data_IF_375858269559
#
_entry.id   IF_375858269559
#
_cell.length_a   1.000
_cell.length_b   1.000
_cell.length_c   1.000
_cell.angle_alpha   90.00
_cell.angle_beta   90.00
_cell.angle_gamma   90.00
#
_symmetry.space_group_name_H-M   'P 1'
#
loop_
_entity.id
_entity.type
_entity.pdbx_description
1 polymer ?
#
# COMPACT_ATOMS: atom_id res chain seq x y z
N UNK A 1 -27.76 15.23 -10.16
CA UNK A 1 -26.91 14.92 -8.85
C UNK A 1 -25.19 14.62 -9.23
N UNK A 2 -24.44 15.65 -8.63
CA UNK A 2 -23.46 15.43 -9.05
C UNK A 2 -22.39 14.97 -7.89
N UNK A 3 -21.25 14.15 -7.77
CA UNK A 3 -20.66 13.65 -7.21
C UNK A 3 -19.31 14.48 -7.03
N UNK A 4 -18.81 14.38 -5.81
CA UNK A 4 -17.37 14.49 -5.36
C UNK A 4 -16.62 13.58 -5.78
N UNK A 5 -15.69 13.46 -6.81
CA UNK A 5 -14.69 12.40 -6.98
C UNK A 5 -12.73 12.86 -6.41
N UNK A 6 -13.11 11.90 -5.73
CA UNK A 6 -11.36 11.96 -4.87
C UNK A 6 -10.48 11.20 -5.59
N UNK A 7 -9.61 11.69 -6.85
CA UNK A 7 -8.50 10.74 -7.55
C UNK A 7 -7.61 10.94 -6.41
N UNK A 8 -6.58 9.58 -6.26
CA UNK A 8 -5.45 9.53 -5.60
C UNK A 8 -6.21 9.23 -3.65
N UNK A 9 -7.35 8.85 -3.65
CA UNK A 9 -8.12 9.24 -2.49
C UNK A 9 -7.27 8.40 -1.12
N UNK A 10 -6.92 7.41 -1.63
CA UNK A 10 -6.28 6.33 -0.66
C UNK A 10 -5.14 7.13 0.40
N UNK A 11 -4.86 7.23 1.44
CA UNK A 11 -3.65 7.19 2.18
C UNK A 11 -4.13 8.76 2.72
N UNK A 12 -4.94 9.67 1.94
CA UNK A 12 -5.40 11.20 2.55
C UNK A 12 -6.67 10.92 3.53
N UNK A 13 -6.09 10.25 4.70
CA UNK A 13 -6.79 10.15 5.71
C UNK A 13 -7.04 11.43 6.60
N UNK A 14 -6.54 12.64 6.25
CA UNK A 14 -6.81 13.69 7.01
C UNK A 14 -7.90 14.53 6.22
N UNK A 15 -8.22 14.17 5.54
CA UNK A 15 -9.44 14.82 4.49
C UNK A 15 -10.73 14.39 4.60
N UNK A 16 -10.43 13.81 4.83
CA UNK A 16 -12.03 12.73 5.16
C UNK A 16 -12.82 13.02 6.20
N UNK A 17 -12.45 13.09 7.26
CA UNK A 17 -13.37 14.22 8.35
C UNK A 17 -14.03 15.56 7.85
N UNK A 18 -13.46 16.08 7.20
CA UNK A 18 -13.67 17.13 6.16
C UNK A 18 -14.67 16.75 4.87
N UNK A 19 -14.27 15.82 4.66
CA UNK A 19 -15.12 15.14 3.53
C UNK A 19 -16.58 14.73 3.88
N UNK A 20 -16.51 13.86 4.85
CA UNK A 20 -17.45 13.62 5.49
C UNK A 20 -18.43 14.97 6.16
N UNK A 21 -18.74 15.88 6.55
CA UNK A 21 -18.94 16.77 7.13
C UNK A 21 -19.81 17.58 5.45
N UNK A 22 -18.63 17.85 4.74
CA UNK A 22 -19.33 18.36 3.44
C UNK A 22 -20.51 17.29 3.04
N UNK A 23 -20.33 15.88 3.01
CA UNK A 23 -21.37 15.22 2.46
C UNK A 23 -22.84 15.28 3.17
N UNK A 24 -22.68 15.40 4.53
CA UNK A 24 -23.80 15.26 4.95
C UNK A 24 -24.75 16.70 5.64
N UNK A 25 -23.74 17.85 5.39
CA UNK A 25 -24.61 19.09 4.95
C UNK A 25 -25.22 19.35 3.58
N UNK A 26 -24.77 18.45 2.74
CA UNK A 26 -25.12 18.78 0.84
C UNK A 26 -25.89 17.39 0.53
N UNK A 27 -26.07 16.54 1.31
CA UNK A 27 -26.41 15.37 0.38
C UNK A 27 -26.08 15.03 -0.91
N UNK A 28 -24.57 15.05 -1.08
CA UNK A 28 -24.02 14.90 -2.24
C UNK A 28 -23.32 13.44 -1.99
N UNK A 29 -23.48 13.13 -3.34
CA UNK A 29 -22.24 11.48 -3.32
C UNK A 29 -21.13 11.81 -3.50
N UNK A 30 -20.39 10.84 -3.09
CA UNK A 30 -19.16 10.42 -3.20
C UNK A 30 -18.52 9.16 -3.77
N UNK A 31 -17.67 9.43 -5.32
CA UNK A 31 -16.30 8.14 -5.52
C UNK A 31 -15.38 8.58 -5.15
N UNK A 32 -15.14 7.66 -4.66
CA UNK A 32 -13.37 7.67 -3.98
C UNK A 32 -12.49 6.46 -4.84
N UNK A 33 -11.62 6.61 -5.74
CA UNK A 33 -10.80 5.60 -6.20
C UNK A 33 -9.44 5.38 -5.04
N UNK A 34 -9.50 4.29 -4.47
CA UNK A 34 -8.63 3.29 -4.41
C UNK A 34 -8.27 2.24 -5.51
N UNK A 35 -6.52 1.99 -5.14
CA UNK A 35 -5.88 1.20 -6.09
C UNK A 35 -4.91 0.59 -5.67
N UNK A 36 -3.68 1.38 -5.50
CA UNK A 36 -2.55 1.40 -5.18
C UNK A 36 -1.88 0.71 -3.79
N UNK A 37 -2.74 1.11 -3.10
CA UNK A 37 -2.68 0.63 -1.24
C UNK A 37 -3.55 -0.60 -1.47
N UNK A 38 -4.23 -0.78 -2.47
CA UNK A 38 -4.70 -2.24 -1.72
C UNK A 38 -3.66 -3.41 -2.05
N UNK A 39 -3.07 -3.18 -3.40
CA UNK A 39 -1.88 -3.93 -3.79
C UNK A 39 -0.98 -3.85 -2.28
N UNK A 40 -0.68 -2.53 -1.76
CA UNK A 40 0.12 -2.76 -1.30
C UNK A 40 0.21 -3.77 0.71
N UNK A 41 -1.37 -3.84 0.82
CA UNK A 41 -1.94 -4.35 1.88
C UNK A 41 -1.82 -6.23 1.39
N UNK A 42 -1.78 -6.40 -0.24
CA UNK A 42 -1.65 -7.48 -0.29
C UNK A 42 0.08 -7.76 0.60
N UNK A 43 0.88 -7.40 -0.16
CA UNK A 43 2.28 -7.31 0.23
C UNK A 43 2.42 -7.37 1.59
N UNK A 44 1.33 -6.44 2.38
CA UNK A 44 1.39 -6.59 4.01
C UNK A 44 1.35 -8.16 4.37
N UNK A 45 0.52 -8.30 3.81
CA UNK A 45 -0.45 -9.62 4.36
C UNK A 45 0.66 -10.67 4.05
N UNK A 46 1.17 -10.82 2.31
CA UNK A 46 2.66 -11.51 2.29
C UNK A 46 3.42 -11.65 3.23
N UNK A 47 4.09 -10.54 3.65
CA UNK A 47 5.46 -9.93 4.57
C UNK A 47 4.72 -10.81 6.10
N UNK A 48 3.59 -10.70 6.32
CA UNK A 48 3.42 -10.54 7.47
C UNK A 48 3.30 -12.02 8.35
N UNK A 49 2.87 -13.08 7.47
CA UNK A 49 2.79 -14.40 7.23
C UNK A 49 4.11 -15.13 7.17
N UNK A 50 5.23 -14.53 6.96
CA UNK A 50 6.66 -15.10 7.26
C UNK A 50 6.78 -16.24 5.85
N UNK A 51 8.09 -16.89 6.52
CA UNK A 51 8.09 -17.85 5.38
C UNK A 51 8.09 -17.40 3.87
N UNK A 52 7.34 -18.19 2.81
CA UNK A 52 7.92 -18.27 1.45
C UNK A 52 7.20 -16.54 0.92
N UNK A 53 5.69 -15.91 1.82
CA UNK A 53 5.10 -14.85 1.65
C UNK A 53 6.42 -13.70 1.70
N UNK A 54 7.07 -13.54 2.87
CA UNK A 54 7.96 -13.08 3.38
C UNK A 54 9.04 -12.85 2.00
N UNK A 55 9.63 -14.16 1.74
CA UNK A 55 10.31 -13.90 0.76
C UNK A 55 10.33 -14.12 -0.60
N UNK A 56 9.40 -13.67 -1.08
CA UNK A 56 8.33 -13.42 -2.04
C UNK A 56 8.62 -11.73 -1.98
N UNK A 57 7.96 -11.07 -0.74
CA UNK A 57 7.69 -9.83 -0.53
C UNK A 57 9.48 -8.95 -0.64
N UNK A 58 10.11 -9.55 -0.01
CA UNK A 58 11.72 -9.29 -0.19
C UNK A 58 12.01 -9.63 -1.60
N UNK A 59 11.87 -10.50 -2.34
CA UNK A 59 12.38 -10.22 -3.57
C UNK A 59 11.35 -9.07 -4.98
N UNK A 60 9.98 -8.98 -4.19
CA UNK A 60 9.17 -7.33 -5.28
C UNK A 60 10.34 -6.99 -5.04
N UNK A 61 10.86 -6.56 -3.32
CA UNK A 61 11.49 -4.92 -3.00
C UNK A 61 12.80 -5.28 -3.95
N UNK A 62 13.83 -6.25 -4.19
CA UNK A 62 14.81 -6.12 -4.55
C UNK A 62 14.68 -6.03 -6.10
N UNK A 63 13.77 -6.29 -6.79
CA UNK A 63 13.58 -6.30 -8.09
C UNK A 63 13.02 -4.81 -8.47
N UNK A 64 11.93 -4.17 -7.47
CA UNK A 64 11.72 -2.86 -7.81
C UNK A 64 12.81 -1.70 -7.40
N UNK A 65 13.84 -2.37 -6.73
CA UNK A 65 15.14 -1.32 -6.52
C UNK A 65 15.88 -1.18 -7.77
N UNK A 66 15.67 -2.40 -8.81
CA UNK A 66 16.94 -2.69 -9.20
C UNK A 66 16.24 -2.11 -10.63
N UNK A 67 15.15 -2.16 -10.84
CA UNK A 67 14.25 -1.57 -11.68
C UNK A 67 13.64 -0.03 -11.54
N UNK A 68 14.43 0.52 -9.98
CA UNK A 68 13.66 2.06 -9.89
C UNK A 68 13.25 3.47 -10.51
N UNK A 69 14.34 3.44 -11.79
CA UNK A 69 13.97 4.13 -12.37
C UNK A 69 13.07 4.05 -13.68
N UNK A 70 12.86 2.77 -14.38
CA UNK A 70 11.51 2.65 -15.01
C UNK A 70 10.11 2.30 -14.59
N UNK A 71 10.60 1.84 -13.18
CA UNK A 71 9.10 1.86 -12.36
C UNK A 71 8.64 3.56 -11.80
N UNK A 72 9.57 4.39 -11.23
CA UNK A 72 9.52 5.87 -10.92
C UNK A 72 9.02 6.62 -11.99
N UNK A 73 9.69 6.39 -13.25
CA UNK A 73 9.44 7.12 -14.55
C UNK A 73 7.85 7.92 -14.95
N UNK A 74 7.12 6.98 -15.04
CA UNK A 74 5.85 7.49 -14.73
C UNK A 74 5.32 8.38 -14.14
N UNK A 75 5.45 8.28 -12.79
CA UNK A 75 4.79 8.01 -11.84
C UNK A 75 5.58 9.73 -11.10
N UNK A 76 6.60 10.10 -11.89
CA UNK A 76 7.71 11.28 -11.25
C UNK A 76 7.16 12.45 -10.64
N UNK A 77 5.93 12.80 -11.14
CA UNK A 77 5.67 14.11 -10.47
C UNK A 77 4.40 13.78 -9.36
N UNK A 78 4.36 12.86 -9.09
CA UNK A 78 3.22 12.28 -7.52
C UNK A 78 4.28 11.73 -6.76
N UNK A 79 5.26 10.84 -6.93
CA UNK A 79 6.20 10.48 -5.92
C UNK A 79 6.95 10.93 -5.65
N UNK A 80 8.10 10.77 -4.21
CA UNK A 80 8.87 11.97 -3.32
C UNK A 80 9.81 10.99 -3.25
N UNK A 81 10.33 9.55 -3.57
CA UNK A 81 11.49 8.74 -3.25
C UNK A 81 12.72 9.37 -3.21
N UNK A 82 13.33 9.17 -1.68
CA UNK A 82 14.65 9.28 -0.87
C UNK A 82 15.29 8.25 -1.08
N UNK A 83 16.13 8.21 -2.56
CA UNK A 83 17.17 6.82 -2.80
C UNK A 83 17.85 6.31 -1.28
N UNK A 84 18.16 8.11 -0.32
CA UNK A 84 18.96 7.67 0.29
C UNK A 84 18.82 7.12 1.80
N UNK A 85 17.57 7.26 1.85
CA UNK A 85 16.50 6.55 2.39
C UNK A 85 15.56 4.98 2.24
N UNK A 86 16.42 4.58 1.05
CA UNK A 86 16.04 2.96 0.89
C UNK A 86 16.85 2.02 1.42
N UNK A 87 16.29 1.17 2.11
CA UNK A 87 17.24 -0.26 2.58
C UNK A 87 17.92 -0.89 1.67
N UNK A 88 18.94 -1.04 1.76
CA UNK A 88 19.82 -2.22 0.73
C UNK A 88 18.75 -3.28 0.64
N UNK A 89 19.08 -4.20 -0.80
CA UNK A 89 18.80 -5.31 -0.87
C UNK A 89 19.26 -6.69 0.27
N UNK A 90 20.34 -6.23 0.52
CA UNK A 90 20.99 -6.98 1.70
C UNK A 90 20.80 -6.79 3.00
N UNK A 91 20.01 -5.80 3.29
CA UNK A 91 19.43 -5.61 4.40
C UNK A 91 18.16 -5.94 4.82
N UNK A 92 17.45 -5.42 3.39
CA UNK A 92 15.71 -5.99 3.63
C UNK A 92 15.88 -7.54 3.94
N UNK A 93 17.14 -8.46 2.84
CA UNK A 93 17.29 -10.01 2.92
C UNK A 93 17.23 -10.52 4.38
N UNK A 94 17.64 -9.91 5.32
CA UNK A 94 17.99 -9.82 6.54
C UNK A 94 16.42 -9.57 7.52
N UNK A 95 15.33 -9.33 6.92
CA UNK A 95 14.77 -8.68 7.91
C UNK A 95 13.85 -9.48 8.61
N UNK A 96 13.08 -9.31 9.58
CA UNK A 96 11.81 -10.74 9.79
C UNK A 96 10.88 -10.01 9.39
N UNK A 97 9.41 -10.24 9.42
CA UNK A 97 8.15 -10.35 9.41
C UNK A 97 7.85 -8.55 9.89
N UNK A 98 8.01 -8.55 10.74
CA UNK A 98 7.83 -6.88 11.67
C UNK A 98 8.45 -5.92 11.50
N UNK A 99 10.13 -6.32 11.07
CA UNK A 99 10.52 -5.53 10.10
C UNK A 99 9.81 -4.75 9.01
N UNK A 100 9.94 -5.69 7.38
CA UNK A 100 9.46 -5.63 6.64
C UNK A 100 8.07 -4.96 6.34
N UNK A 101 6.86 -5.18 7.63
CA UNK A 101 5.72 -4.30 7.04
C UNK A 101 5.27 -3.50 8.14
N UNK A 102 6.64 -2.94 9.51
CA UNK A 102 6.44 -1.84 9.60
C UNK A 102 6.84 -0.96 9.31
N UNK A 103 8.29 -1.04 8.08
CA UNK A 103 8.39 -0.34 7.58
C UNK A 103 7.75 -0.12 5.86
N UNK A 104 6.28 -0.85 6.12
CA UNK A 104 5.51 -0.70 5.14
C UNK A 104 4.41 0.03 4.91
N UNK A 105 3.71 0.00 6.12
CA UNK A 105 2.64 0.49 6.70
C UNK A 105 2.39 1.92 6.89
N UNK A 106 1.69 2.24 6.70
CA UNK A 106 1.51 3.51 7.11
C UNK A 106 0.79 4.26 7.90
N UNK A 107 1.95 4.48 9.00
CA UNK A 107 2.18 4.97 10.25
C UNK A 107 3.14 5.85 10.66
N UNK A 108 2.56 7.28 10.40
CA UNK A 108 3.36 8.36 10.95
C UNK A 108 4.00 8.42 12.01
N UNK A 109 3.86 7.88 13.03
CA UNK A 109 3.64 7.69 14.06
C UNK A 109 4.78 6.55 14.64
N UNK A 110 5.13 5.13 13.47
CA UNK A 110 6.47 4.59 14.02
C UNK A 110 7.66 4.78 13.32
N UNK A 111 8.52 5.21 13.97
CA UNK A 111 9.91 4.97 13.58
C UNK A 111 10.21 3.79 12.51
N UNK A 112 9.62 2.88 12.47
CA UNK A 112 9.96 2.05 11.64
C UNK A 112 9.88 2.26 9.83
N UNK A 113 8.55 2.62 10.08
CA UNK A 113 7.86 3.38 8.79
C UNK A 113 8.84 4.44 7.78
N UNK A 114 8.76 3.82 6.49
CA UNK A 114 9.71 3.89 5.46
C UNK A 114 8.86 4.71 4.31
N UNK A 115 8.69 5.57 4.18
CA UNK A 115 7.77 6.76 2.53
C UNK A 115 8.31 6.40 1.28
N UNK A 116 9.70 5.90 1.34
CA UNK A 116 10.36 6.13 0.65
C UNK A 116 9.97 4.56 0.00
N UNK A 117 10.03 3.61 0.90
CA UNK A 117 10.09 2.31 0.53
C UNK A 117 8.83 2.11 -0.01
N UNK A 118 7.56 2.43 1.11
CA UNK A 118 6.23 2.55 0.51
C UNK A 118 5.83 2.72 -0.83
N UNK A 119 6.38 4.09 -0.96
CA UNK A 119 6.18 4.46 -2.55
C UNK A 119 7.11 3.90 -3.61
N UNK A 120 8.26 2.90 -3.47
CA UNK A 120 9.02 2.41 -4.44
C UNK A 120 7.73 1.26 -4.73
N UNK A 121 7.64 0.26 -3.30
CA UNK A 121 6.59 -0.70 -3.70
C UNK A 121 5.18 -0.58 -4.20
N UNK A 122 4.65 0.71 -4.13
CA UNK A 122 3.37 1.19 -4.32
C UNK A 122 3.61 1.65 -6.12
N UNK A 123 4.52 1.91 -6.82
CA UNK A 123 4.97 1.90 -7.96
C UNK A 123 5.20 0.54 -8.58
N UNK A 124 5.86 -0.29 -7.78
CA UNK A 124 6.98 -1.42 -8.18
C UNK A 124 5.31 -3.09 -8.75
N UNK A 125 4.12 -2.12 -8.61
CA UNK A 125 2.83 -3.52 -8.71
C UNK A 125 3.48 -3.80 -10.42
N UNK A 126 4.21 -4.09 -11.08
CA UNK A 126 4.73 -4.47 -12.23
C UNK A 126 5.34 -5.47 -12.06
N UNK A 127 6.13 -5.52 -11.23
CA UNK A 127 6.93 -6.88 -10.92
C UNK A 127 5.97 -8.01 -10.01
N UNK A 128 5.26 -7.73 -9.94
CA UNK A 128 4.21 -8.65 -8.88
C UNK A 128 2.87 -9.59 -10.23
N UNK A 129 3.05 -8.50 -11.32
CA UNK A 129 2.41 -8.78 -11.97
C UNK A 129 3.15 -9.73 -13.26
N UNK A 130 4.46 -9.41 -13.35
CA UNK A 130 5.01 -10.19 -14.26
C UNK A 130 5.59 -12.05 -13.64
N UNK A 131 5.65 -12.10 -12.40
CA UNK A 131 4.95 -12.97 -11.58
C UNK A 131 4.06 -14.41 -12.07
N UNK A 132 3.12 -13.66 -12.53
CA UNK A 132 2.08 -14.27 -12.82
C UNK A 132 1.28 -14.98 -11.71
N UNK A 133 1.55 -16.65 -12.44
CA UNK A 133 0.72 -17.75 -11.24
C UNK A 133 1.48 -17.92 -10.47
N UNK A 134 2.63 -17.66 -10.31
CA UNK A 134 3.48 -17.61 -8.78
C UNK A 134 2.99 -16.66 -7.85
N UNK A 135 2.44 -15.25 -8.15
CA UNK A 135 2.05 -14.20 -7.30
C UNK A 135 0.66 -14.67 -6.96
N UNK A 136 0.08 -15.15 -8.15
CA UNK A 136 -1.70 -15.68 -7.39
C UNK A 136 -2.04 -16.79 -6.41
N UNK A 137 -0.85 -17.62 -6.93
CA UNK A 137 -0.65 -19.01 -5.68
C UNK A 137 -0.18 -18.34 -4.85
N UNK A 138 0.58 -17.68 -4.61
CA UNK A 138 1.06 -16.85 -3.05
C UNK A 138 -0.47 -16.16 -2.28
N UNK A 139 -0.88 -15.30 -3.16
CA UNK A 139 -2.14 -14.96 -2.71
C UNK A 139 -3.18 -15.93 -2.32
N UNK A 140 -3.48 -16.98 -2.76
CA UNK A 140 -4.40 -17.79 -2.57
C UNK A 140 -3.77 -18.61 -0.88
N UNK A 141 -2.27 -18.92 -0.92
CA UNK A 141 -2.18 -19.67 0.22
C UNK A 141 -1.78 -19.14 1.63
N UNK A 142 -1.74 -17.91 1.23
CA UNK A 142 -1.63 -16.58 2.64
C UNK A 142 -3.26 -15.68 2.28
N UNK A 143 -4.25 -16.09 2.17
CA UNK A 143 -5.44 -15.53 1.83
C UNK A 143 -6.10 -15.37 3.26
N UNK A 144 -5.87 -15.86 4.26
CA UNK A 144 -6.85 -15.30 5.96
C UNK A 144 -6.06 -14.07 5.97
N UNK A 145 -4.72 -13.86 6.35
CA UNK A 145 -3.64 -12.58 6.64
C UNK A 145 -4.07 -11.70 5.40
N UNK A 146 -4.01 -11.66 3.83
CA UNK A 146 -3.71 -10.75 2.76
C UNK A 146 -5.37 -10.39 2.40
N UNK A 147 -6.44 -11.04 2.83
CA UNK A 147 -7.74 -10.74 2.94
C UNK A 147 -8.49 -9.67 4.36
N UNK A 148 -7.47 -10.11 5.56
CA UNK A 148 -7.99 -9.91 6.53
C UNK A 148 -6.83 -7.95 6.40
N UNK A 149 -6.03 -7.77 5.96
CA UNK A 149 -5.19 -6.79 5.70
C UNK A 149 -5.87 -6.17 4.59
N UNK A 150 -6.50 -6.04 3.57
CA UNK A 150 -7.10 -5.48 2.33
C UNK A 150 -8.74 -5.29 3.13
N UNK A 151 -8.99 -5.92 3.79
CA UNK A 151 -10.23 -5.52 4.13
C UNK A 151 -10.46 -4.46 5.29
N UNK A 152 -9.25 -4.44 6.42
CA UNK A 152 -8.84 -3.60 6.87
C UNK A 152 -8.78 -2.23 6.53
N UNK A 153 -8.27 -2.03 5.38
CA UNK A 153 -7.63 -1.03 4.80
C UNK A 153 -9.22 -0.54 4.11
N UNK A 154 -9.78 -1.13 3.44
CA UNK A 154 -11.21 -1.01 2.55
C UNK A 154 -12.11 -0.52 3.52
N UNK A 155 -11.79 -1.52 4.29
CA UNK A 155 -13.40 -1.13 5.39
C UNK A 155 -12.85 0.18 6.57
N UNK A 156 -12.39 -0.38 7.58
CA UNK A 156 -11.51 0.39 8.46
C UNK A 156 -11.25 1.76 8.23
N UNK A 157 -9.88 1.71 7.28
CA UNK A 157 -9.49 2.94 6.96
C UNK A 157 -9.89 3.99 6.02
N UNK A 158 -10.85 3.79 5.21
CA UNK A 158 -11.41 4.14 4.09
C UNK A 158 -12.88 4.41 4.30
N UNK A 159 -13.76 3.25 4.41
CA UNK A 159 -14.78 3.65 4.25
C UNK A 159 -15.94 4.22 5.53
N UNK A 160 -15.43 3.60 6.67
CA UNK A 160 -15.91 3.45 8.35
C UNK A 160 -15.77 5.58 8.24
N UNK A 161 -14.24 5.97 7.72
CA UNK A 161 -13.97 7.13 8.21
C UNK A 161 -14.91 8.34 7.71
N UNK A 162 -15.30 8.11 6.34
CA UNK A 162 -15.81 8.45 5.25
C UNK A 162 -17.25 8.60 5.15
N UNK A 163 -18.03 7.61 5.68
CA UNK A 163 -18.92 7.41 6.00
C UNK A 163 -20.11 7.50 7.40
N UNK A 164 -19.20 6.72 8.29
CA UNK A 164 -19.90 6.26 9.13
C UNK A 164 -19.01 7.13 10.38
N UNK A 165 -18.10 7.46 10.27
CA UNK A 165 -17.39 8.20 11.14
C UNK A 165 -16.20 7.13 11.87
N UNK A 166 -14.95 7.80 13.16
CA UNK A 166 -14.16 6.93 14.17
C UNK A 166 -14.24 7.27 14.85
#
# INVERSE_FOLDING_TARGET
>A
NLKLSVHSGSDKFSIYAPVRRALARTGAGLHVKTAGTTWLEEITGLAESGGEGLRLAKEIYAVALDDIEALCAPYAAVIDIDRAKLPSKEEVQGWTPGQFTGALRHDLLSERYNPSLRQLLHVGYKVAARMGERYLRMLEAYEPAVARNVTENLYERHLKPLFIGG
#
